data_IF_344676392570
#
_entry.id   IF_344676392570
#
_cell.length_a   1.000
_cell.length_b   1.000
_cell.length_c   1.000
_cell.angle_alpha   90.00
_cell.angle_beta   90.00
_cell.angle_gamma   90.00
#
_symmetry.space_group_name_H-M   'P 1'
#
loop_
_entity.id
_entity.type
_entity.pdbx_description
1 polymer ?
#
# COMPACT_ATOMS: atom_id res chain seq x y z
N UNK A 1 -4.67 -11.91 23.19
CA UNK A 1 -5.16 -11.43 21.71
C UNK A 1 -5.56 -11.65 21.09
N UNK A 2 -5.56 -13.56 20.81
CA UNK A 2 -5.68 -14.25 19.74
C UNK A 2 -7.28 -14.63 19.66
N UNK A 3 -7.76 -15.10 21.27
CA UNK A 3 -8.81 -15.19 22.18
C UNK A 3 -9.89 -14.04 22.13
N UNK A 4 -9.19 -12.99 21.95
CA UNK A 4 -10.13 -11.49 22.15
C UNK A 4 -10.33 -11.52 20.94
N UNK A 5 -9.64 -11.33 19.39
CA UNK A 5 -9.96 -10.96 18.36
C UNK A 5 -11.12 -12.23 17.94
N UNK A 6 -11.44 -13.67 18.10
CA UNK A 6 -12.20 -14.86 17.96
C UNK A 6 -13.25 -13.83 18.62
N UNK A 7 -13.13 -13.48 19.86
CA UNK A 7 -14.40 -13.13 20.64
C UNK A 7 -15.14 -11.89 19.73
N UNK A 8 -14.80 -11.24 19.30
CA UNK A 8 -14.75 -9.82 18.84
C UNK A 8 -15.51 -10.39 17.64
N UNK A 9 -14.41 -11.41 16.54
CA UNK A 9 -15.34 -11.60 14.83
C UNK A 9 -16.63 -12.32 15.39
N UNK A 10 -16.69 -13.30 16.48
CA UNK A 10 -18.36 -13.43 16.88
C UNK A 10 -19.36 -12.78 17.03
N UNK A 11 -18.76 -11.48 17.88
CA UNK A 11 -19.58 -10.71 18.26
C UNK A 11 -20.00 -9.92 17.25
N UNK A 12 -19.10 -9.31 16.03
CA UNK A 12 -19.52 -8.02 15.10
C UNK A 12 -20.48 -8.82 14.51
N UNK A 13 -21.12 -8.36 13.72
CA UNK A 13 -22.28 -9.01 12.15
C UNK A 13 -21.20 -9.13 11.39
N UNK A 14 -22.25 -10.14 10.22
CA UNK A 14 -21.17 -10.74 9.56
C UNK A 14 -20.39 -10.17 8.39
N UNK A 15 -20.44 -8.76 8.29
CA UNK A 15 -20.00 -8.08 7.37
C UNK A 15 -19.07 -7.18 8.32
N UNK A 16 -19.33 -6.64 9.47
CA UNK A 16 -18.27 -6.14 9.92
C UNK A 16 -16.83 -7.22 10.59
N UNK A 17 -17.07 -8.23 10.72
CA UNK A 17 -16.42 -9.71 11.19
C UNK A 17 -15.77 -9.93 9.67
N UNK A 18 -16.44 -9.86 8.85
CA UNK A 18 -15.32 -10.00 7.60
C UNK A 18 -14.57 -8.74 7.33
N UNK A 19 -14.77 -7.79 7.55
CA UNK A 19 -14.01 -6.50 7.45
C UNK A 19 -13.10 -6.58 8.58
N UNK A 20 -13.35 -6.51 9.60
CA UNK A 20 -12.44 -6.45 10.58
C UNK A 20 -10.82 -8.24 10.48
N UNK A 21 -11.86 -9.10 9.80
CA UNK A 21 -10.26 -9.82 9.47
C UNK A 21 -9.31 -9.51 8.63
N UNK A 22 -10.14 -8.44 7.68
CA UNK A 22 -8.67 -7.90 6.42
C UNK A 22 -8.17 -7.03 7.35
N UNK A 23 -8.19 -6.27 8.42
CA UNK A 23 -7.57 -5.33 8.60
C UNK A 23 -6.19 -5.67 9.52
N UNK A 24 -5.03 -5.12 9.51
CA UNK A 24 -3.54 -5.16 10.14
C UNK A 24 -3.48 -5.57 11.13
N UNK A 25 -2.88 -6.23 11.99
CA UNK A 25 -2.69 -6.74 13.02
C UNK A 25 -2.68 -5.54 14.19
N UNK A 26 -1.74 -4.62 13.84
CA UNK A 26 -1.51 -3.65 14.31
C UNK A 26 -3.06 -2.42 14.44
N UNK A 27 -3.71 -2.70 13.79
CA UNK A 27 -5.19 -1.56 13.63
C UNK A 27 -6.04 -2.36 14.17
N UNK A 28 -6.01 -3.86 14.13
CA UNK A 28 -6.76 -4.75 15.43
C UNK A 28 -6.50 -4.54 16.48
N UNK A 29 -5.23 -4.82 16.90
CA UNK A 29 -4.95 -4.32 18.17
C UNK A 29 -5.39 -3.25 18.68
N UNK A 30 -5.30 -2.13 18.02
CA UNK A 30 -5.81 -0.52 18.26
C UNK A 30 -7.44 -1.02 18.81
N UNK A 31 -8.70 -1.69 18.29
CA UNK A 31 -9.86 -1.99 18.55
C UNK A 31 -9.82 -2.55 19.87
N UNK A 32 -9.33 -3.93 19.47
CA UNK A 32 -8.93 -4.98 20.56
C UNK A 32 -9.15 -4.17 22.12
N UNK A 33 -7.61 -3.28 22.11
CA UNK A 33 -7.16 -2.50 23.13
C UNK A 33 -8.49 -1.47 23.67
N UNK A 34 -9.19 -1.19 22.60
CA UNK A 34 -10.16 0.25 22.96
C UNK A 34 -11.66 -0.91 23.17
N UNK A 35 -11.53 -2.09 22.74
CA UNK A 35 -12.71 -2.65 23.35
C UNK A 35 -12.70 -3.37 25.20
N UNK A 36 -12.12 -3.97 24.92
CA UNK A 36 -10.82 -4.32 26.34
C UNK A 36 -10.78 -3.32 27.31
N UNK A 37 -10.75 -2.33 26.96
CA UNK A 37 -10.31 -1.08 28.00
C UNK A 37 -11.08 -1.01 29.25
N UNK A 38 -12.35 -1.31 28.92
CA UNK A 38 -13.48 -1.88 30.08
C UNK A 38 -13.62 -3.45 30.30
N UNK A 39 -14.21 -3.85 31.37
CA UNK A 39 -14.30 -5.56 31.67
C UNK A 39 -15.61 -5.32 31.74
N UNK A 40 -16.34 -4.18 31.73
CA UNK A 40 -17.98 -4.28 31.71
C UNK A 40 -18.35 -5.03 30.27
N UNK A 41 -19.61 -6.03 30.19
CA UNK A 41 -19.96 -6.70 29.10
C UNK A 41 -20.71 -5.94 28.37
N UNK A 42 -21.46 -5.25 28.45
CA UNK A 42 -22.04 -4.45 28.32
C UNK A 42 -21.49 -2.94 27.42
N UNK A 43 -20.69 -2.45 27.78
CA UNK A 43 -20.02 -1.39 27.80
C UNK A 43 -19.13 -2.06 26.27
N UNK A 44 -18.74 -3.15 26.47
CA UNK A 44 -17.72 -3.89 25.15
C UNK A 44 -18.91 -4.19 24.14
N UNK A 45 -20.38 -4.40 24.34
CA UNK A 45 -21.18 -4.19 23.34
C UNK A 45 -21.51 -2.93 22.53
N UNK A 46 -21.54 -2.51 23.21
CA UNK A 46 -21.74 -0.67 22.92
C UNK A 46 -20.89 -0.47 21.83
N UNK A 47 -19.63 -0.89 22.51
CA UNK A 47 -18.39 -0.17 21.57
C UNK A 47 -18.17 -1.39 20.05
N UNK A 48 -18.30 -2.46 20.73
CA UNK A 48 -18.88 -3.21 18.99
C UNK A 48 -19.88 -2.64 17.90
N UNK A 49 -21.04 -2.65 18.75
CA UNK A 49 -22.08 -2.11 18.04
C UNK A 49 -21.51 -0.80 16.76
N UNK A 50 -20.47 -0.20 17.84
CA UNK A 50 -20.19 1.48 17.15
C UNK A 50 -19.21 1.14 16.22
N UNK A 51 -18.22 0.17 16.56
CA UNK A 51 -16.83 -0.12 15.66
C UNK A 51 -17.86 -1.07 14.05
N UNK A 52 -18.73 -1.97 14.40
CA UNK A 52 -19.67 -2.17 13.29
C UNK A 52 -20.18 -1.36 12.51
N UNK A 53 -21.08 0.04 12.93
CA UNK A 53 -21.45 1.02 12.59
C UNK A 53 -20.16 1.71 11.27
N UNK A 54 -19.26 1.82 11.99
CA UNK A 54 -18.30 2.43 11.59
C UNK A 54 -17.59 2.07 10.40
N UNK A 55 -17.17 0.67 10.53
CA UNK A 55 -16.65 -0.05 9.60
C UNK A 55 -17.29 -0.32 8.18
N UNK A 56 -18.93 0.13 7.95
CA UNK A 56 -19.70 0.49 6.95
C UNK A 56 -19.38 1.68 6.41
N UNK A 57 -19.51 2.63 7.03
CA UNK A 57 -19.40 3.92 6.76
C UNK A 57 -17.84 4.45 6.05
N UNK A 58 -16.58 3.60 6.66
CA UNK A 58 -15.20 3.38 5.98
C UNK A 58 -15.15 2.53 4.72
N UNK A 59 -16.47 1.96 3.92
CA UNK A 59 -16.55 1.55 3.01
C UNK A 59 -16.83 2.60 1.67
N UNK A 60 -17.65 3.72 2.25
CA UNK A 60 -17.51 4.64 1.50
C UNK A 60 -16.88 5.57 1.48
N UNK A 61 -16.06 5.88 2.77
CA UNK A 61 -15.04 7.25 2.65
C UNK A 61 -13.56 6.85 3.37
N UNK A 62 -12.83 6.93 1.62
CA UNK A 62 -11.73 5.89 2.09
C UNK A 62 -10.28 6.90 2.83
N UNK A 63 -9.75 6.63 3.79
CA UNK A 63 -8.75 7.39 4.48
C UNK A 63 -7.67 6.41 3.81
N UNK A 64 -6.14 7.08 3.71
CA UNK A 64 -4.92 6.41 3.09
C UNK A 64 -4.40 6.82 4.52
N UNK A 65 -3.17 5.99 4.87
CA UNK A 65 -2.00 6.27 5.50
C UNK A 65 -0.82 5.31 5.56
N UNK A 66 0.34 5.62 5.11
CA UNK A 66 1.69 5.70 5.27
C UNK A 66 2.23 5.27 6.42
N UNK A 67 2.87 3.91 6.50
CA UNK A 67 4.18 3.76 7.93
C UNK A 67 5.05 2.65 7.09
N UNK A 68 6.11 2.72 8.00
CA UNK A 68 6.76 2.09 7.56
C UNK A 68 6.64 0.20 7.36
N UNK A 69 7.01 -0.51 6.79
CA UNK A 69 6.77 -1.70 6.19
C UNK A 69 6.73 -2.69 7.07
N UNK A 70 6.04 -3.30 7.89
CA UNK A 70 6.12 -4.44 8.57
C UNK A 70 6.44 -5.29 8.81
N UNK A 71 7.17 -6.72 9.30
CA UNK A 71 7.94 -7.88 8.82
C UNK A 71 6.37 -8.48 8.29
N UNK A 72 5.52 -8.72 8.50
CA UNK A 72 3.95 -9.28 8.61
C UNK A 72 3.61 -9.46 7.42
N UNK A 73 3.60 -7.73 7.13
CA UNK A 73 3.37 -6.82 6.22
C UNK A 73 4.27 -7.34 4.70
N UNK A 74 5.73 -7.38 4.72
CA UNK A 74 6.22 -7.75 3.65
C UNK A 74 6.16 -9.11 3.55
N UNK A 75 6.01 -10.07 4.74
CA UNK A 75 5.91 -11.75 4.29
C UNK A 75 4.47 -11.76 3.47
N UNK A 76 3.05 -10.65 3.63
CA UNK A 76 1.96 -10.84 3.01
C UNK A 76 2.37 -10.43 1.66
N UNK A 77 3.20 -9.61 1.50
CA UNK A 77 3.20 -8.77 -0.04
C UNK A 77 4.26 -9.90 -0.53
N UNK A 78 5.24 -10.47 0.00
CA UNK A 78 6.41 -11.56 -0.80
C UNK A 78 6.04 -12.78 -1.29
N UNK A 79 5.17 -13.50 -0.61
CA UNK A 79 4.45 -14.96 -0.45
C UNK A 79 3.29 -14.85 -1.02
N UNK A 80 1.77 -14.05 -0.82
CA UNK A 80 0.53 -13.99 -1.25
C UNK A 80 0.33 -13.27 -2.17
N UNK A 81 1.10 -12.07 -2.61
CA UNK A 81 0.44 -11.69 -3.52
C UNK A 81 1.01 -11.71 -4.37
N UNK A 82 0.01 -12.70 -5.47
CA UNK A 82 0.50 -13.60 -6.77
C UNK A 82 -0.90 -12.52 -7.99
N UNK A 83 -0.05 -11.95 -8.68
CA UNK A 83 -0.20 -11.00 -9.89
C UNK A 83 -0.66 -12.46 -11.38
N UNK A 84 -1.98 -12.55 -12.21
CA UNK A 84 -2.04 -13.08 -13.31
C UNK A 84 -0.93 -12.34 -14.38
N UNK A 85 -0.80 -13.12 -14.78
CA UNK A 85 -0.09 -13.08 -16.11
C UNK A 85 -0.89 -11.85 -17.35
N UNK A 86 -0.31 -10.94 -18.14
CA UNK A 86 1.42 -10.69 -17.74
C UNK A 86 2.29 -9.45 -16.61
N UNK A 87 0.91 -9.90 -16.08
CA UNK A 87 1.71 -8.96 -14.53
C UNK A 87 2.56 -9.78 -13.16
N UNK A 88 2.76 -11.37 -13.63
CA UNK A 88 3.11 -11.77 -13.03
C UNK A 88 4.38 -12.08 -12.86
N UNK A 89 5.00 -10.98 -13.83
CA UNK A 89 5.90 -9.94 -14.19
C UNK A 89 6.77 -9.48 -12.03
N UNK A 90 5.71 -9.18 -11.57
CA UNK A 90 5.74 -8.09 -10.58
C UNK A 90 5.44 -9.37 -9.13
N UNK A 91 5.24 -11.09 -9.37
CA UNK A 91 5.37 -11.50 -8.01
C UNK A 91 6.66 -11.69 -7.64
N UNK A 92 6.61 -11.56 -6.34
CA UNK A 92 8.19 -11.45 -5.56
C UNK A 92 9.06 -12.80 -5.50
N UNK A 93 8.04 -14.03 -5.92
CA UNK A 93 8.60 -15.21 -5.88
C UNK A 93 9.22 -15.32 -7.26
N UNK A 94 8.81 -14.00 -8.12
CA UNK A 94 9.82 -14.77 -9.05
C UNK A 94 11.02 -13.83 -9.37
N UNK A 95 11.16 -13.29 -8.66
CA UNK A 95 12.40 -12.25 -8.54
C UNK A 95 13.24 -12.49 -7.07
N UNK A 96 14.29 -13.57 -6.90
CA UNK A 96 14.62 -13.66 -5.94
C UNK A 96 15.72 -12.55 -5.11
N UNK A 97 15.92 -11.30 -5.80
CA UNK A 97 16.67 -10.54 -5.35
C UNK A 97 15.62 -9.26 -4.85
N UNK A 98 14.72 -9.17 -5.88
CA UNK A 98 13.58 -8.18 -4.50
C UNK A 98 12.76 -9.07 -3.60
N UNK A 99 12.71 -10.36 -3.78
CA UNK A 99 12.04 -10.93 -2.39
C UNK A 99 12.77 -11.28 -1.23
N UNK A 100 13.89 -11.43 -1.77
CA UNK A 100 15.23 -11.51 -0.17
C UNK A 100 15.48 -9.93 0.47
N UNK A 101 15.77 -9.00 -0.21
CA UNK A 101 15.27 -6.80 -0.31
C UNK A 101 14.09 -6.76 0.64
N UNK A 102 12.76 -7.08 -0.04
CA UNK A 102 11.48 -7.28 0.96
C UNK A 102 11.32 -8.00 2.43
N UNK A 103 11.69 -8.99 1.75
CA UNK A 103 11.71 -9.96 3.23
C UNK A 103 12.48 -9.59 4.79
N UNK A 104 14.06 -9.34 4.33
CA UNK A 104 15.34 -8.97 4.91
C UNK A 104 14.83 -7.75 5.98
N UNK A 105 14.88 -7.22 7.14
CA UNK A 105 15.35 -5.74 7.54
C UNK A 105 15.88 -5.36 7.28
N UNK A 106 17.12 -5.89 7.64
CA UNK A 106 18.76 -5.22 7.10
C UNK A 106 18.82 -4.63 5.78
N UNK A 107 18.35 -5.79 4.82
CA UNK A 107 18.03 -5.25 3.37
C UNK A 107 17.46 -3.92 2.94
N UNK A 108 16.01 -4.47 3.10
CA UNK A 108 14.84 -3.34 2.76
C UNK A 108 15.64 -1.65 3.74
N UNK A 109 15.66 -2.11 4.92
CA UNK A 109 16.42 -0.89 5.66
C UNK A 109 14.62 -0.09 5.93
N UNK A 110 14.89 1.16 6.25
CA UNK A 110 13.63 2.12 6.24
C UNK A 110 12.90 2.84 4.64
N UNK A 111 13.69 2.40 3.81
CA UNK A 111 13.14 2.51 2.49
C UNK A 111 11.88 2.60 1.83
N UNK A 112 11.10 1.21 2.64
CA UNK A 112 9.68 0.83 2.43
C UNK A 112 8.77 1.21 3.14
N UNK A 113 7.49 1.37 2.57
CA UNK A 113 5.91 1.81 3.79
C UNK A 113 5.12 0.86 3.20
N UNK A 114 4.19 0.75 4.07
CA UNK A 114 2.67 0.33 3.35
C UNK A 114 1.97 0.82 3.72
N UNK A 115 0.88 1.47 2.79
CA UNK A 115 0.15 2.26 2.23
C UNK A 115 -1.47 0.94 2.91
N UNK A 116 -1.99 1.53 4.19
CA UNK A 116 -3.11 1.76 4.81
C UNK A 116 -4.68 1.97 4.18
N UNK A 117 -5.31 1.24 3.26
CA UNK A 117 -6.73 1.99 3.23
C UNK A 117 -7.70 1.57 4.75
N UNK A 118 -7.86 2.42 5.58
CA UNK A 118 -8.95 2.22 6.06
C UNK A 118 -9.12 1.04 7.10
N UNK A 119 -7.19 1.12 7.41
CA UNK A 119 -6.52 -0.26 8.42
C UNK A 119 -6.16 -1.45 7.23
N UNK A 120 -6.94 -1.64 6.03
CA UNK A 120 -6.60 -2.78 5.22
C UNK A 120 -4.63 -2.48 4.64
N UNK A 121 -4.27 -3.52 4.73
CA UNK A 121 -3.02 -3.47 3.97
C UNK A 121 -3.31 -3.60 2.42
N UNK A 122 -2.85 -1.99 1.40
CA UNK A 122 -3.48 -1.85 0.36
C UNK A 122 -2.80 -1.68 -0.62
N UNK A 123 -1.33 -1.63 -0.63
CA UNK A 123 -0.69 -1.45 -1.21
C UNK A 123 0.94 -1.21 -0.18
N UNK A 124 2.11 -1.57 -1.00
CA UNK A 124 3.45 -0.72 -0.72
C UNK A 124 3.74 0.49 -1.52
N UNK A 125 4.83 1.01 -0.65
CA UNK A 125 5.61 1.96 -1.65
C UNK A 125 7.12 1.79 -1.27
N UNK A 126 8.18 1.99 -2.08
CA UNK A 126 9.31 2.49 -1.75
C UNK A 126 10.23 3.51 -2.03
N UNK A 127 11.44 3.56 -1.54
CA UNK A 127 11.41 5.50 -2.20
C UNK A 127 13.32 5.44 -2.17
N UNK A 128 14.10 5.62 -3.10
CA UNK A 128 15.06 6.14 -3.63
C UNK A 128 15.89 7.36 -4.35
N UNK A 129 16.10 8.31 -3.23
CA UNK A 129 16.52 9.73 -3.62
C UNK A 129 17.94 9.89 -4.95
N UNK A 130 17.66 10.27 -5.71
CA UNK A 130 18.94 9.88 -6.74
C UNK A 130 19.04 11.89 -7.08
N UNK A 131 19.76 12.46 -6.13
CA UNK A 131 19.72 14.20 -5.69
C UNK A 131 18.92 14.91 -5.70
N UNK A 132 18.15 15.01 -6.75
CA UNK A 132 16.60 16.06 -6.30
C UNK A 132 15.80 15.09 -7.04
N UNK A 133 15.62 13.96 -7.34
CA UNK A 133 15.18 13.36 -7.63
C UNK A 133 14.74 12.06 -6.47
N UNK A 134 13.53 11.72 -6.66
CA UNK A 134 12.31 10.74 -6.00
C UNK A 134 12.42 9.37 -6.91
N UNK A 135 12.92 8.44 -6.83
CA UNK A 135 12.50 7.07 -7.42
C UNK A 135 11.50 6.36 -6.33
N UNK A 136 10.14 6.03 -7.23
CA UNK A 136 8.81 5.37 -6.27
C UNK A 136 9.04 3.99 -6.63
N UNK A 137 9.07 3.26 -6.19
CA UNK A 137 8.62 1.54 -6.19
C UNK A 137 7.12 1.63 -5.86
N UNK A 138 6.07 1.22 -6.15
CA UNK A 138 5.09 1.25 -5.64
C UNK A 138 4.40 -0.49 -6.09
N UNK A 139 3.76 -1.16 -5.40
CA UNK A 139 3.11 -1.78 -5.75
C UNK A 139 1.52 -1.76 -4.78
N UNK A 140 -0.01 -2.11 -5.50
CA UNK A 140 -0.58 -2.49 -4.83
C UNK A 140 -1.88 -3.88 -5.02
N UNK A 141 -1.87 -4.19 -3.90
CA UNK A 141 -2.56 -5.91 -3.60
C UNK A 141 -3.36 -6.60 -4.68
N UNK A 142 -3.55 -7.31 -5.09
CA UNK A 142 -3.52 -8.21 -6.86
C UNK A 142 -5.29 -7.63 -6.47
N UNK A 143 -5.72 -7.93 -5.56
CA UNK A 143 -7.19 -7.63 -4.95
C UNK A 143 -8.04 -6.38 -5.69
N UNK A 144 -7.21 -5.70 -5.25
CA UNK A 144 -7.46 -4.05 -5.77
C UNK A 144 -7.11 -3.45 -6.86
N UNK A 145 -6.47 -4.39 -7.62
CA UNK A 145 -6.04 -3.59 -9.24
C UNK A 145 -7.50 -3.81 -10.40
N UNK A 146 -7.08 -2.87 -11.19
CA UNK A 146 -8.17 -2.53 -12.43
C UNK A 146 -9.13 -1.86 -11.86
N UNK A 147 -9.57 -1.58 -10.25
CA UNK A 147 -10.96 -0.94 -9.74
C UNK A 147 -10.79 0.13 -9.43
N UNK A 148 -10.00 0.83 -10.59
CA UNK A 148 -9.82 2.80 -10.59
C UNK A 148 -9.46 3.12 -9.02
N UNK A 149 -8.50 2.41 -8.17
CA UNK A 149 -8.22 3.05 -6.84
C UNK A 149 -6.89 3.72 -7.03
N UNK A 150 -6.42 3.28 -8.70
CA UNK A 150 -5.02 3.60 -8.34
C UNK A 150 -4.65 5.45 -8.52
N UNK A 151 -5.35 6.36 -8.27
CA UNK A 151 -5.08 7.67 -8.44
C UNK A 151 -5.23 8.13 -6.87
N UNK A 152 -5.92 7.67 -6.55
CA UNK A 152 -5.88 7.76 -4.67
C UNK A 152 -4.84 7.37 -4.23
N UNK A 153 -4.51 6.05 -4.40
CA UNK A 153 -3.35 4.97 -3.50
C UNK A 153 -2.42 6.11 -4.53
N UNK A 154 -1.69 6.71 -5.67
CA UNK A 154 -0.71 7.16 -5.53
C UNK A 154 -0.16 8.44 -5.62
N UNK A 155 -1.68 9.08 -5.44
CA UNK A 155 -1.52 10.74 -4.69
C UNK A 155 -1.18 10.77 -3.20
N UNK A 156 -1.48 9.57 -2.51
CA UNK A 156 -1.28 9.32 -1.19
C UNK A 156 -0.25 9.37 -1.14
N UNK A 157 0.49 7.88 -1.83
CA UNK A 157 2.61 8.34 -2.08
C UNK A 157 3.03 9.36 -2.48
N UNK A 158 2.58 9.73 -3.22
CA UNK A 158 2.96 11.48 -3.85
C UNK A 158 3.28 12.47 -2.26
N UNK A 159 1.49 12.66 -1.72
CA UNK A 159 1.30 13.37 -0.52
C UNK A 159 2.27 12.91 0.66
N UNK A 160 2.52 11.71 1.16
CA UNK A 160 3.58 11.14 1.74
C UNK A 160 4.90 11.70 1.46
N UNK A 161 5.48 11.04 0.14
CA UNK A 161 7.16 11.74 -0.10
C UNK A 161 7.02 12.92 0.04
N UNK A 162 6.05 13.85 -0.17
CA UNK A 162 6.49 15.53 -0.40
C UNK A 162 6.88 16.15 1.64
N UNK A 163 6.20 15.52 2.49
CA UNK A 163 6.57 15.57 3.33
C UNK A 163 7.65 14.88 3.80
N UNK A 164 7.84 13.78 3.32
CA UNK A 164 9.75 13.03 4.09
C UNK A 164 10.55 13.54 3.53
N UNK A 165 10.50 14.15 2.09
CA UNK A 165 11.82 14.42 0.93
C UNK A 165 11.49 15.54 0.86
N UNK A 166 13.04 16.27 0.86
CA UNK A 166 12.82 17.33 -0.21
C UNK A 166 13.40 17.34 -1.37
N UNK A 167 12.25 17.19 -2.48
CA UNK A 167 13.07 16.64 -3.83
C UNK A 167 12.28 17.55 -4.97
N UNK A 168 12.82 18.10 -6.05
CA UNK A 168 11.89 18.62 -7.15
C UNK A 168 11.36 17.67 -7.95
N UNK A 169 11.45 16.64 -8.08
CA UNK A 169 10.89 15.82 -9.40
C UNK A 169 10.50 13.91 -8.43
N UNK A 170 9.52 13.57 -9.02
CA UNK A 170 9.53 12.07 -8.65
C UNK A 170 9.74 11.55 -9.97
N UNK A 171 9.90 9.94 -9.91
CA UNK A 171 10.04 9.26 -11.52
C UNK A 171 10.07 8.09 -10.81
N UNK A 172 9.33 7.02 -11.78
CA UNK A 172 8.72 6.07 -12.27
C UNK A 172 9.45 5.37 -13.24
N UNK A 173 9.85 4.47 -12.64
CA UNK A 173 10.77 3.36 -14.19
C UNK A 173 9.73 2.23 -14.18
N UNK A 174 9.04 1.85 -15.16
CA UNK A 174 7.47 1.26 -15.19
C UNK A 174 8.00 0.45 -16.94
N UNK A 175 8.14 -1.18 -16.75
CA UNK A 175 8.06 -1.94 -17.87
C UNK A 175 6.85 -1.46 -18.55
N UNK A 176 7.54 -1.61 -19.69
CA UNK A 176 6.87 -0.95 -21.26
C UNK A 176 5.77 -2.08 -21.52
N UNK A 177 5.55 -2.91 -21.46
CA UNK A 177 4.01 -3.92 -21.37
C UNK A 177 2.99 -3.42 -19.95
N UNK A 178 3.77 -3.00 -19.14
CA UNK A 178 2.62 -2.12 -18.05
C UNK A 178 1.44 -1.14 -17.86
N UNK A 179 1.20 -1.33 -19.49
CA UNK A 179 0.28 -0.14 -19.92
C UNK A 179 -0.77 0.52 -18.69
N UNK A 180 -1.21 -0.19 -17.94
CA UNK A 180 -2.00 0.17 -17.00
C UNK A 180 -1.24 1.29 -16.26
N UNK A 181 -0.49 0.85 -15.24
CA UNK A 181 0.33 1.98 -15.13
C UNK A 181 0.75 3.19 -15.47
N UNK A 182 1.16 3.30 -17.09
CA UNK A 182 1.50 4.14 -17.60
C UNK A 182 0.45 4.84 -17.86
N UNK A 183 -0.61 4.58 -18.25
CA UNK A 183 -1.91 5.17 -18.26
C UNK A 183 -2.41 6.27 -17.10
N UNK A 184 -2.37 5.18 -15.87
CA UNK A 184 -2.09 6.01 -14.53
C UNK A 184 -1.41 6.70 -13.84
N UNK A 185 0.20 6.65 -14.34
CA UNK A 185 0.66 7.89 -14.46
C UNK A 185 0.67 9.04 -15.50
N UNK A 186 0.36 9.01 -16.55
CA UNK A 186 -0.22 10.37 -17.39
C UNK A 186 -1.26 10.72 -16.87
N UNK A 187 -2.35 10.30 -16.01
CA UNK A 187 -3.64 10.59 -15.65
C UNK A 187 -2.92 11.50 -14.63
N UNK A 188 -2.30 11.52 -14.07
CA UNK A 188 -1.55 11.60 -12.22
C UNK A 188 -0.69 12.96 -12.92
N UNK A 189 -0.32 13.34 -13.84
CA UNK A 189 0.79 14.37 -14.67
C UNK A 189 2.15 13.84 -14.76
N UNK A 190 2.04 12.79 -14.85
CA UNK A 190 3.77 12.19 -15.31
C UNK A 190 3.75 12.46 -16.72
N UNK A 191 4.91 12.43 -17.51
CA UNK A 191 5.17 12.40 -18.61
C UNK A 191 6.22 11.63 -19.05
N UNK A 192 6.01 10.84 -19.93
CA UNK A 192 7.26 10.22 -20.69
C UNK A 192 8.68 10.82 -20.85
N UNK A 193 9.84 9.97 -20.29
CA UNK A 193 11.02 11.04 -20.28
C UNK A 193 12.12 9.93 -20.98
N UNK A 194 11.77 9.07 -21.75
CA UNK A 194 12.54 8.04 -22.08
C UNK A 194 12.28 6.52 -22.18
N UNK A 195 12.89 5.92 -22.76
CA UNK A 195 13.18 4.17 -22.73
C UNK A 195 14.07 3.88 -22.68
N UNK A 196 14.54 2.52 -21.52
CA UNK A 196 15.69 1.86 -21.42
C UNK A 196 15.74 -0.15 -21.35
N UNK A 197 16.34 -0.55 -21.00
CA UNK A 197 16.67 -1.92 -21.00
C UNK A 197 17.16 -1.84 -19.62
N UNK A 198 16.52 -2.97 -18.96
CA UNK A 198 16.54 -3.01 -17.73
C UNK A 198 16.76 -4.87 -17.63
N UNK A 199 17.96 -5.43 -17.05
CA UNK A 199 18.24 -6.42 -16.63
C UNK A 199 17.56 -6.62 -15.30
N UNK A 200 16.33 -7.82 -15.42
CA UNK A 200 15.83 -8.09 -13.95
C UNK A 200 14.99 -9.93 -14.35
N UNK A 201 15.45 -10.29 -13.66
CA UNK A 201 14.90 -11.71 -13.67
C UNK A 201 15.73 -12.51 -14.46
N UNK A 202 17.02 -12.72 -14.69
CA UNK A 202 17.75 -13.18 -15.48
C UNK A 202 17.60 -12.50 -17.26
N UNK A 203 16.54 -11.70 -17.41
CA UNK A 203 15.98 -11.76 -18.67
C UNK A 203 15.79 -10.21 -18.76
N UNK A 204 15.97 -9.40 -20.19
CA UNK A 204 16.03 -8.35 -20.40
C UNK A 204 14.93 -7.27 -20.80
N UNK A 205 14.18 -6.57 -20.18
CA UNK A 205 12.81 -5.81 -20.00
C UNK A 205 13.34 -4.50 -20.83
N UNK A 206 12.49 -3.58 -22.01
CA UNK A 206 12.30 -2.36 -22.09
C UNK A 206 11.58 -1.65 -20.73
N UNK A 207 12.23 -0.56 -20.20
CA UNK A 207 11.18 0.06 -19.39
C UNK A 207 11.12 1.63 -19.50
N UNK A 208 9.85 2.18 -19.20
CA UNK A 208 9.59 3.58 -19.32
C UNK A 208 10.13 4.60 -18.40
N UNK A 209 11.08 5.70 -18.32
CA UNK A 209 10.72 6.44 -17.35
C UNK A 209 10.09 7.26 -17.55
N UNK A 210 9.22 7.94 -16.24
CA UNK A 210 8.32 8.50 -16.38
C UNK A 210 8.30 9.56 -14.78
N UNK A 211 8.31 10.59 -15.17
CA UNK A 211 8.55 12.13 -14.49
C UNK A 211 7.48 13.14 -14.29
N UNK A 212 7.26 13.27 -12.88
CA UNK A 212 6.42 14.72 -12.88
C UNK A 212 7.25 15.57 -11.77
N UNK A 213 7.44 17.02 -11.42
CA UNK A 213 7.75 17.67 -10.75
C UNK A 213 7.04 17.95 -9.17
N UNK A 214 7.26 17.80 -8.19
CA UNK A 214 6.65 17.69 -7.28
C UNK A 214 6.28 19.55 -6.62
N UNK A 215 6.96 19.95 -7.34
CA UNK A 215 6.19 21.37 -7.43
C UNK A 215 4.76 21.80 -7.75
N UNK A 216 4.54 21.17 -9.12
CA UNK A 216 3.21 21.14 -9.54
C UNK A 216 2.01 20.68 -8.26
N UNK A 217 2.68 19.56 -7.46
CA UNK A 217 1.54 19.21 -6.75
C UNK A 217 0.88 19.46 -5.04
N UNK A 218 1.81 20.61 -4.95
CA UNK A 218 1.81 21.33 -4.13
C UNK A 218 0.81 22.57 -3.85
N UNK A 219 0.47 22.63 -5.25
CA UNK A 219 -0.74 23.76 -6.02
C UNK A 219 -1.98 23.15 -5.33
N UNK A 220 -2.63 22.28 -5.18
CA UNK A 220 -3.78 21.89 -5.24
C UNK A 220 -4.02 22.12 -3.54
N UNK A 221 -4.20 22.81 -2.66
CA UNK A 221 -4.84 23.23 -1.55
C UNK A 221 -4.83 24.78 -1.78
N UNK A 222 -5.93 25.22 -2.21
CA UNK A 222 -7.00 26.01 -1.55
C UNK A 222 -8.23 25.77 -1.80
#
# INVERSE_FOLDING_TARGET
MQAQIEEILRRLDPKASAYFQTIIPEYQKGYVDYIYQSEDYEVQGRRLKYISKLFQVWQDKPWYYLMPLSQEAAETIANDWQYPSPYDFYNLTADPDDYDEIINPDLRKDTYVQVIRNGILFGFASFVVHGKELEIGLGMAPKWTGQSYGSDFLKAIEDYALKTYQVECFVLNVAAFNKRAQRLYRKCGYKEEGHFAQKTNEAVYDFVRMTKSATDSATTKK
#
